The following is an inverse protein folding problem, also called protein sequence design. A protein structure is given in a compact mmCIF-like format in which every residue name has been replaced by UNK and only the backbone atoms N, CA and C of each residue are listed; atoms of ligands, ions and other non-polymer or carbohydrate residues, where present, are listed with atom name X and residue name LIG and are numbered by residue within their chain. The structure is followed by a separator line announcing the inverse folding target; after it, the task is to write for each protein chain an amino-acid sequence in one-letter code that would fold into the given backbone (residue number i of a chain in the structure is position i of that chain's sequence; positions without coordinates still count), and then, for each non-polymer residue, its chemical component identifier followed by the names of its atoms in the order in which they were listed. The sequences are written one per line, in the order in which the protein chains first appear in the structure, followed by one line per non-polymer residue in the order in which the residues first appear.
data_IF_583040639585
#
_entry.id   IF_583040639585
#
_cell.length_a   1.000
_cell.length_b   1.000
_cell.length_c   1.000
_cell.angle_alpha   90.00
_cell.angle_beta   90.00
_cell.angle_gamma   90.00
#
_symmetry.space_group_name_H-M   'P 1'
#
loop_
_entity.id
_entity.type
_entity.pdbx_description
1 polymer ?
#
# COMPACT_ATOMS: atom_id res chain seq x y z
N UNK A 1 -35.82 6.29 -15.29
CA UNK A 1 -34.31 5.80 -15.86
C UNK A 1 -33.23 4.97 -14.48
N UNK A 2 -32.77 6.62 -14.12
CA UNK A 2 -32.12 6.53 -13.21
C UNK A 2 -32.20 5.77 -12.06
N UNK A 3 -32.87 6.30 -11.45
CA UNK A 3 -33.93 5.19 -10.12
C UNK A 3 -33.80 3.28 -10.17
N UNK A 4 -34.07 3.15 -11.45
CA UNK A 4 -34.18 1.67 -11.58
C UNK A 4 -32.40 1.57 -11.50
N UNK A 5 -31.71 1.88 -12.74
CA UNK A 5 -30.72 1.59 -12.76
C UNK A 5 -29.67 1.85 -11.01
N UNK A 6 -29.85 2.58 -9.82
CA UNK A 6 -29.62 2.85 -8.55
C UNK A 6 -30.06 1.62 -8.12
N UNK A 7 -30.89 1.39 -8.05
CA UNK A 7 -31.53 -0.21 -7.39
C UNK A 7 -31.18 -1.06 -7.69
N UNK A 8 -30.59 -1.48 -9.57
CA UNK A 8 -30.29 -2.21 -9.64
C UNK A 8 -28.61 -2.90 -8.99
N UNK A 9 -27.94 -1.48 -9.37
CA UNK A 9 -26.67 -1.15 -9.03
C UNK A 9 -26.63 -1.69 -7.27
N UNK A 10 -27.62 -1.36 -6.09
CA UNK A 10 -27.62 -1.60 -4.60
C UNK A 10 -27.66 -2.92 -4.75
N UNK A 11 -28.73 -3.77 -5.64
CA UNK A 11 -29.10 -5.10 -5.68
C UNK A 11 -27.80 -5.93 -6.07
N UNK A 12 -26.69 -5.89 -7.23
CA UNK A 12 -26.10 -6.52 -7.24
C UNK A 12 -24.73 -6.28 -6.42
N UNK A 13 -24.60 -4.73 -5.96
CA UNK A 13 -23.61 -4.79 -4.86
C UNK A 13 -23.83 -5.94 -3.54
N UNK A 14 -25.21 -5.44 -3.01
CA UNK A 14 -25.80 -6.90 -2.42
C UNK A 14 -25.15 -8.37 -2.40
N UNK A 15 -25.55 -8.66 -3.50
CA UNK A 15 -25.48 -9.83 -3.97
C UNK A 15 -24.06 -10.29 -3.99
N UNK A 16 -22.80 -9.31 -4.61
CA UNK A 16 -21.75 -9.17 -4.73
C UNK A 16 -20.99 -9.42 -3.07
N UNK A 17 -21.44 -8.44 -1.87
CA UNK A 17 -21.30 -8.24 -0.48
C UNK A 17 -21.36 -10.16 -0.33
N UNK A 18 -22.63 -10.58 -0.16
CA UNK A 18 -23.11 -11.85 0.15
C UNK A 18 -21.98 -12.87 -0.09
N UNK A 19 -21.78 -13.37 -1.82
CA UNK A 19 -20.79 -13.95 -2.27
C UNK A 19 -19.51 -13.81 -1.52
N UNK A 20 -18.96 -12.60 -1.32
CA UNK A 20 -17.36 -12.61 -0.78
C UNK A 20 -17.56 -12.95 1.01
N UNK A 21 -18.50 -12.57 1.59
CA UNK A 21 -19.08 -12.72 2.49
C UNK A 21 -19.01 -14.72 2.59
N UNK A 22 -19.84 -15.00 1.86
CA UNK A 22 -19.68 -16.50 2.24
C UNK A 22 -17.87 -17.51 1.50
N UNK A 23 -17.74 -16.32 0.21
CA UNK A 23 -16.03 -16.71 0.06
C UNK A 23 -14.98 -16.80 1.29
N UNK A 24 -14.93 -15.78 1.91
CA UNK A 24 -14.23 -15.40 2.92
C UNK A 24 -14.34 -15.96 3.98
N UNK A 25 -15.55 -16.33 4.78
CA UNK A 25 -15.91 -17.12 5.94
C UNK A 25 -16.57 -18.67 5.72
N UNK A 26 -16.55 -18.93 4.92
CA UNK A 26 -17.05 -20.53 4.07
C UNK A 26 -16.57 -21.43 3.13
N UNK A 27 -15.18 -20.71 2.19
CA UNK A 27 -15.06 -21.78 1.36
C UNK A 27 -13.50 -22.39 1.59
N UNK A 28 -13.33 -22.42 3.24
CA UNK A 28 -12.34 -23.40 3.35
C UNK A 28 -10.68 -23.06 3.12
N UNK A 29 -10.78 -21.97 2.86
CA UNK A 29 -8.97 -20.77 2.74
C UNK A 29 -8.69 -21.64 3.92
N UNK A 30 -6.87 -21.07 3.77
CA UNK A 30 -6.21 -20.74 5.08
C UNK A 30 -6.20 -22.05 5.53
N UNK A 31 -5.62 -23.50 4.79
CA UNK A 31 -5.44 -24.56 5.18
C UNK A 31 -3.73 -24.70 5.15
N UNK A 32 -2.96 -25.46 6.40
CA UNK A 32 -1.49 -25.32 6.03
C UNK A 32 -1.36 -26.62 5.33
N UNK A 33 -0.49 -26.56 3.85
CA UNK A 33 0.01 -27.59 3.08
C UNK A 33 0.75 -28.96 3.81
N UNK A 34 0.60 -30.18 3.82
CA UNK A 34 1.25 -31.14 4.54
C UNK A 34 2.68 -31.22 4.57
N UNK A 35 3.18 -30.58 3.21
CA UNK A 35 4.70 -30.51 3.63
C UNK A 35 4.87 -29.17 4.74
N UNK A 36 4.62 -28.69 5.03
CA UNK A 36 4.69 -27.39 5.68
C UNK A 36 3.99 -27.87 7.03
N UNK A 37 3.09 -28.58 7.42
CA UNK A 37 2.78 -28.84 8.80
C UNK A 37 3.99 -29.64 9.87
N UNK A 38 3.79 -28.73 11.03
CA UNK A 38 5.13 -29.38 12.26
C UNK A 38 6.69 -28.51 11.74
N UNK A 39 6.82 -27.89 10.65
CA UNK A 39 8.04 -26.96 10.42
C UNK A 39 8.00 -25.42 11.29
N UNK A 40 9.14 -24.98 10.95
CA UNK A 40 8.58 -23.59 11.71
C UNK A 40 7.89 -22.63 11.22
N UNK A 41 7.09 -22.86 9.47
CA UNK A 41 5.97 -21.73 9.15
C UNK A 41 5.26 -22.55 9.60
N UNK A 42 4.78 -23.58 10.23
CA UNK A 42 3.39 -23.75 10.78
C UNK A 42 2.67 -23.14 11.98
N UNK A 43 1.89 -22.20 11.90
CA UNK A 43 1.66 -21.18 12.72
C UNK A 43 1.37 -21.65 14.50
N UNK A 44 1.35 -23.18 14.36
CA UNK A 44 1.11 -24.19 15.43
C UNK A 44 2.25 -23.61 16.11
N UNK A 45 3.69 -24.02 15.58
CA UNK A 45 4.54 -23.80 16.10
C UNK A 45 5.22 -22.75 17.43
N UNK A 46 5.04 -21.73 16.98
CA UNK A 46 5.28 -20.22 16.88
C UNK A 46 4.11 -19.45 17.84
N UNK A 47 2.48 -19.49 17.24
CA UNK A 47 1.84 -18.88 18.16
C UNK A 47 0.78 -19.84 19.33
N UNK A 48 0.05 -18.75 20.15
CA UNK A 48 -0.43 -19.73 21.12
C UNK A 48 -2.00 -19.48 20.30
N UNK A 49 -2.66 -21.06 20.99
CA UNK A 49 -4.22 -20.97 20.48
C UNK A 49 -5.11 -19.87 20.57
N UNK A 50 -5.07 -18.90 21.22
CA UNK A 50 -5.40 -17.46 21.36
C UNK A 50 -5.01 -16.70 20.20
N UNK A 51 -3.67 -16.80 19.53
CA UNK A 51 -3.08 -16.11 18.66
C UNK A 51 -3.64 -16.14 17.62
N UNK A 52 -3.65 -17.51 17.38
CA UNK A 52 -4.11 -18.52 16.49
C UNK A 52 -5.91 -18.03 15.63
N UNK A 53 -6.25 -17.88 16.90
CA UNK A 53 -7.73 -17.75 17.18
C UNK A 53 -8.31 -16.04 16.28
N UNK A 54 -7.11 -15.38 17.23
CA UNK A 54 -7.69 -13.83 17.16
C UNK A 54 -6.69 -13.87 15.66
N UNK A 55 -5.67 -14.01 15.60
CA UNK A 55 -5.40 -13.93 13.44
C UNK A 55 -6.69 -14.49 12.76
N UNK A 56 -6.94 -15.86 12.78
CA UNK A 56 -7.89 -16.37 11.73
C UNK A 56 -8.71 -15.24 11.67
N UNK A 57 -9.90 -14.55 12.87
CA UNK A 57 -10.89 -13.69 12.97
C UNK A 57 -10.48 -12.43 12.44
N UNK A 58 -9.87 -11.84 12.81
CA UNK A 58 -9.71 -10.66 12.48
C UNK A 58 -9.09 -10.74 10.78
N UNK A 59 -8.49 -11.46 10.19
CA UNK A 59 -7.35 -11.29 9.23
C UNK A 59 -8.87 -11.39 8.24
N UNK A 60 -10.06 -12.39 8.46
CA UNK A 60 -11.46 -12.50 7.87
C UNK A 60 -11.78 -11.33 7.54
N UNK A 61 -12.09 -10.71 8.92
CA UNK A 61 -13.00 -9.66 8.76
C UNK A 61 -12.20 -8.30 8.30
N UNK A 62 -11.17 -8.02 7.97
CA UNK A 62 -10.29 -6.87 7.36
C UNK A 62 -10.14 -7.44 5.61
N UNK A 63 -10.13 -8.47 5.11
CA UNK A 63 -10.00 -9.10 4.06
C UNK A 63 -11.83 -8.77 3.59
N UNK A 64 -12.36 -9.44 4.44
CA UNK A 64 -14.04 -9.23 3.85
C UNK A 64 -14.15 -7.49 3.62
N UNK A 65 -14.05 -6.59 4.67
CA UNK A 65 -13.99 -5.35 4.55
C UNK A 65 -13.02 -4.22 3.48
N UNK A 66 -12.08 -4.81 2.92
CA UNK A 66 -11.20 -4.63 1.85
C UNK A 66 -12.09 -4.70 0.54
N UNK A 67 -12.28 -5.87 0.50
CA UNK A 67 -13.23 -6.61 -0.38
C UNK A 67 -14.56 -6.00 -1.07
N UNK A 68 -15.28 -5.42 0.38
CA UNK A 68 -16.34 -4.29 0.38
C UNK A 68 -16.27 -3.09 0.15
N UNK A 69 -15.12 -2.70 0.77
CA UNK A 69 -15.13 -0.98 0.94
C UNK A 69 -14.68 -0.44 -0.56
N UNK A 70 -13.94 -1.06 -1.48
CA UNK A 70 -13.98 -0.30 -3.06
C UNK A 70 -14.90 -0.16 -4.10
N UNK A 71 -15.71 -1.70 -3.65
CA UNK A 71 -17.07 -1.69 -4.45
C UNK A 71 -18.46 -0.69 -3.91
N UNK A 72 -17.75 -0.47 -2.91
CA UNK A 72 -19.21 0.19 -2.11
C UNK A 72 -18.94 1.53 -2.58
N UNK A 73 -17.22 2.27 -2.63
CA UNK A 73 -17.14 3.58 -3.16
C UNK A 73 -17.43 3.78 -4.71
N UNK A 74 -17.33 2.45 -5.37
CA UNK A 74 -17.70 2.92 -6.62
C UNK A 74 -19.67 2.84 -6.76
N UNK A 75 -20.67 1.92 -5.82
CA UNK A 75 -21.57 2.23 -5.74
C UNK A 75 -22.59 3.40 -5.44
N UNK A 76 -21.27 4.61 -4.39
CA UNK A 76 -21.67 5.78 -3.33
C UNK A 76 -21.34 7.02 -4.80
N UNK A 77 -20.06 6.35 -6.09
CA UNK A 77 -19.84 7.45 -6.89
C UNK A 77 -21.07 7.33 -7.65
N UNK A 78 -21.31 6.00 -8.28
CA UNK A 78 -22.56 5.54 -9.31
C UNK A 78 -24.01 6.59 -9.00
N UNK A 79 -24.32 6.71 -7.63
CA UNK A 79 -25.00 6.97 -6.89
C UNK A 79 -25.07 8.21 -6.98
N UNK A 80 -24.24 9.11 -6.84
CA UNK A 80 -23.93 10.69 -6.74
C UNK A 80 -24.05 10.92 -8.30
N UNK A 81 -23.66 10.25 -9.17
CA UNK A 81 -23.95 10.62 -10.77
C UNK A 81 -25.34 10.52 -10.61
N UNK A 82 -26.17 9.39 -10.92
CA UNK A 82 -27.59 8.84 -11.29
C UNK A 82 -28.33 10.28 -10.70
N UNK A 83 -27.99 10.09 -9.09
CA UNK A 83 -29.52 11.63 -8.44
C UNK A 83 -28.53 12.59 -9.02
N UNK A 84 -27.28 12.91 -8.98
CA UNK A 84 -27.21 14.10 -9.67
C UNK A 84 -26.58 15.34 -9.02
N UNK A 85 -26.25 14.86 -7.63
CA UNK A 85 -25.63 15.44 -6.46
C UNK A 85 -24.36 15.83 -7.11
N UNK A 86 -23.84 15.21 -8.23
CA UNK A 86 -22.25 16.36 -8.78
C UNK A 86 -22.76 17.08 -9.49
N UNK A 87 -23.78 17.13 -10.30
CA UNK A 87 -24.43 18.42 -11.07
C UNK A 87 -24.46 19.39 -10.21
N UNK A 88 -25.54 18.95 -9.20
CA UNK A 88 -25.98 19.81 -7.82
C UNK A 88 -24.77 20.92 -7.47
N UNK A 89 -23.55 20.15 -6.90
CA UNK A 89 -22.39 20.80 -6.51
C UNK A 89 -21.66 21.63 -7.48
N UNK A 90 -21.53 21.40 -8.64
CA UNK A 90 -21.22 22.24 -9.65
C UNK A 90 -21.69 23.47 -10.22
N UNK A 91 -23.48 23.11 -9.67
CA UNK A 91 -24.05 24.66 -10.15
C UNK A 91 -23.51 25.08 -8.36
N UNK A 92 -23.50 24.76 -7.40
CA UNK A 92 -22.87 25.72 -6.12
C UNK A 92 -22.02 26.02 -6.71
N UNK A 93 -20.98 25.70 -6.60
CA UNK A 93 -19.45 25.96 -7.13
C UNK A 93 -19.30 27.26 -7.96
N UNK A 94 -19.82 27.05 -9.25
CA UNK A 94 -20.20 28.12 -10.09
C UNK A 94 -21.03 29.47 -9.92
N UNK A 95 -21.90 29.57 -8.93
CA UNK A 95 -22.80 30.19 -8.39
C UNK A 95 -22.03 30.80 -7.75
N UNK A 96 -20.92 30.44 -6.79
CA UNK A 96 -20.30 31.61 -5.66
C UNK A 96 -18.94 32.68 -6.37
N UNK A 97 -18.37 31.92 -7.14
CA UNK A 97 -17.21 32.82 -7.80
C UNK A 97 -17.16 32.46 -9.55
N UNK A 98 -16.93 33.44 -10.10
CA UNK A 98 -16.29 33.19 -11.44
C UNK A 98 -14.99 32.79 -11.53
N UNK A 99 -13.64 32.95 -10.45
CA UNK A 99 -12.78 32.30 -10.57
C UNK A 99 -12.93 30.69 -10.58
N UNK A 100 -11.48 29.69 -11.72
CA UNK A 100 -11.81 28.72 -11.84
C UNK A 100 -11.29 27.76 -10.51
N UNK A 101 -10.52 28.25 -10.03
CA UNK A 101 -9.69 27.30 -8.71
C UNK A 101 -10.57 27.59 -7.43
N UNK A 102 -11.10 28.60 -7.81
CA UNK A 102 -12.38 28.83 -6.46
C UNK A 102 -13.58 28.31 -6.50
N UNK A 103 -13.82 27.78 -8.02
CA UNK A 103 -15.03 27.05 -8.39
C UNK A 103 -14.49 25.29 -8.00
N UNK A 104 -12.88 24.86 -8.31
CA UNK A 104 -12.83 23.74 -8.62
C UNK A 104 -12.78 23.41 -6.71
N UNK A 105 -12.34 24.34 -6.21
CA UNK A 105 -11.92 24.10 -4.74
C UNK A 105 -13.36 23.93 -3.93
N UNK A 106 -14.14 24.69 -4.07
CA UNK A 106 -15.40 24.42 -3.54
C UNK A 106 -16.51 23.21 -4.16
N UNK A 107 -15.85 22.53 -5.23
CA UNK A 107 -16.64 21.82 -5.79
C UNK A 107 -16.34 20.14 -4.86
N UNK A 108 -14.84 20.63 -5.10
CA UNK A 108 -14.06 19.28 -4.40
C UNK A 108 -14.48 18.92 -2.64
N UNK A 109 -14.43 19.95 -2.06
CA UNK A 109 -14.81 20.29 -1.08
C UNK A 109 -15.86 19.53 -0.63
N UNK A 110 -16.84 20.41 -1.27
CA UNK A 110 -18.49 19.74 -0.70
C UNK A 110 -18.21 17.96 -1.49
N UNK A 111 -18.24 17.55 -2.30
CA UNK A 111 -17.42 15.92 -2.98
C UNK A 111 -16.97 15.18 -1.83
N UNK A 112 -15.60 15.58 -1.77
CA UNK A 112 -14.79 15.18 -0.42
C UNK A 112 -15.47 15.00 1.18
N UNK A 113 -16.03 15.63 1.47
CA UNK A 113 -16.75 16.57 2.66
C UNK A 113 -17.97 14.72 2.65
N UNK A 114 -18.46 15.20 1.39
CA UNK A 114 -19.66 14.19 1.42
C UNK A 114 -19.29 13.07 1.50
N UNK A 115 -17.97 12.63 0.54
CA UNK A 115 -17.43 11.17 0.55
C UNK A 115 -17.03 10.73 2.54
N UNK A 116 -16.34 11.84 3.09
CA UNK A 116 -15.87 11.76 4.41
C UNK A 116 -16.68 11.09 5.12
N UNK A 117 -18.20 12.24 5.17
CA UNK A 117 -19.27 11.80 6.08
C UNK A 117 -20.03 9.92 5.95
N UNK A 118 -20.11 9.79 4.39
CA UNK A 118 -20.64 8.48 4.43
C UNK A 118 -19.67 7.57 4.00
N UNK A 119 -18.44 7.40 4.35
CA UNK A 119 -17.61 6.99 4.59
C UNK A 119 -17.24 6.28 6.06
N UNK A 120 -17.31 7.44 6.99
CA UNK A 120 -16.90 7.61 8.08
C UNK A 120 -17.79 6.28 9.18
N UNK A 121 -18.71 6.02 9.16
CA UNK A 121 -19.02 4.72 10.20
C UNK A 121 -17.85 3.45 9.69
N UNK A 122 -18.19 3.41 8.28
CA UNK A 122 -17.13 2.66 7.82
C UNK A 122 -15.50 2.02 8.59
N UNK A 123 -15.31 4.06 8.21
CA UNK A 123 -13.60 3.72 8.90
C UNK A 123 -13.49 3.59 10.87
N UNK A 124 -15.00 4.40 11.26
CA UNK A 124 -14.35 4.14 12.67
C UNK A 124 -14.79 2.72 13.18
N UNK A 125 -15.72 2.19 12.38
CA UNK A 125 -15.28 0.03 12.27
C UNK A 125 -14.23 -0.26 12.68
N UNK A 126 -13.33 -0.05 11.33
CA UNK A 126 -12.13 -0.36 11.34
C UNK A 126 -11.26 -0.12 12.48
N UNK A 127 -11.21 1.13 13.07
CA UNK A 127 -10.46 1.90 13.84
C UNK A 127 -11.00 1.22 14.97
N UNK A 128 -12.48 0.82 15.43
CA UNK A 128 -12.60 -0.02 16.15
C UNK A 128 -11.86 -1.55 16.50
N UNK A 129 -12.53 -1.96 15.36
CA UNK A 129 -12.03 -3.38 15.30
C UNK A 129 -10.32 -3.74 15.60
N UNK A 130 -9.12 -2.57 14.90
CA UNK A 130 -7.92 -2.62 15.66
C UNK A 130 -7.84 -2.23 16.76
N UNK A 131 -8.70 -1.94 17.25
CA UNK A 131 -8.39 -1.35 18.71
C UNK A 131 -8.70 -2.77 19.84
N UNK A 132 -9.93 -3.46 18.88
CA UNK A 132 -10.85 -4.82 19.89
C UNK A 132 -9.36 -5.75 20.21
N UNK A 133 -9.00 -5.87 18.75
CA UNK A 133 -8.10 -6.95 18.37
C UNK A 133 -6.49 -6.43 19.00
N UNK A 134 -6.48 -5.33 19.60
CA UNK A 134 -5.23 -4.87 20.09
C UNK A 134 -3.76 -4.52 19.04
N UNK A 135 -4.19 -4.43 18.05
CA UNK A 135 -3.53 -3.86 17.15
C UNK A 135 -3.58 -2.56 16.88
N UNK A 136 -4.48 -1.61 17.13
CA UNK A 136 -4.17 -0.02 17.52
C UNK A 136 -4.20 0.41 19.16
N UNK A 137 -3.33 1.21 19.31
CA UNK A 137 -3.29 1.80 21.11
C UNK A 137 -3.68 3.12 20.79
N UNK A 138 -3.97 3.37 19.49
CA UNK A 138 -4.52 5.07 19.15
C UNK A 138 -5.59 5.36 20.04
N UNK A 139 -5.47 6.34 20.54
CA UNK A 139 -6.60 6.90 21.35
C UNK A 139 -7.58 7.83 19.74
N UNK A 140 -8.84 7.68 20.11
CA UNK A 140 -9.81 8.70 19.27
C UNK A 140 -9.37 9.71 19.14
N UNK A 141 -9.52 10.83 20.11
CA UNK A 141 -8.56 12.36 19.67
C UNK A 141 -7.53 12.12 18.79
N UNK A 142 -6.81 11.35 18.86
CA UNK A 142 -5.34 11.17 18.00
C UNK A 142 -5.76 10.40 16.68
N UNK A 143 -6.97 9.77 16.48
CA UNK A 143 -7.44 9.06 15.31
C UNK A 143 -8.23 9.86 15.05
N UNK A 144 -8.36 10.76 15.14
CA UNK A 144 -9.31 11.97 14.17
C UNK A 144 -8.54 12.82 14.44
N UNK A 145 -7.60 13.42 14.66
CA UNK A 145 -6.67 14.11 14.57
C UNK A 145 -6.13 13.66 12.99
N UNK A 146 -5.88 12.70 13.19
CA UNK A 146 -4.81 12.15 11.83
C UNK A 146 -6.01 11.59 10.58
N UNK A 147 -7.32 11.89 11.12
CA UNK A 147 -8.33 11.77 9.62
C UNK A 147 -8.42 13.17 9.54
N UNK A 148 -8.35 14.17 9.97
CA UNK A 148 -8.18 15.91 10.22
C UNK A 148 -7.17 16.23 9.01
N UNK A 149 -6.41 15.77 9.45
CA UNK A 149 -4.83 15.96 8.56
C UNK A 149 -5.09 14.82 7.10
N UNK A 150 -5.40 13.66 7.15
CA UNK A 150 -5.42 13.72 6.02
C UNK A 150 -6.75 13.88 4.75
N UNK A 151 -7.75 14.72 5.69
CA UNK A 151 -8.70 15.30 5.11
C UNK A 151 -8.31 16.69 4.43
N UNK A 152 -7.48 17.57 4.58
CA UNK A 152 -6.82 18.74 4.42
C UNK A 152 -5.50 18.23 3.28
N UNK A 153 -4.69 17.11 3.54
CA UNK A 153 -3.48 17.13 2.58
C UNK A 153 -4.39 16.67 1.69
N UNK A 154 -5.25 15.62 1.56
CA UNK A 154 -5.95 14.79 0.07
C UNK A 154 -6.42 15.94 -0.73
N UNK A 155 -7.36 16.81 -0.17
CA UNK A 155 -7.84 17.96 -0.34
C UNK A 155 -7.19 19.18 -1.14
N UNK A 156 -6.19 19.38 -0.16
CA UNK A 156 -5.25 20.20 -1.20
C UNK A 156 -4.48 19.35 -2.17
N UNK A 157 -3.48 17.92 -1.95
CA UNK A 157 -3.30 17.55 -3.23
C UNK A 157 -4.59 17.33 -4.83
N UNK A 158 -5.54 17.11 -4.07
CA UNK A 158 -6.70 16.78 -4.84
C UNK A 158 -7.19 18.46 -6.22
N UNK A 159 -7.16 19.26 -4.84
CA UNK A 159 -7.35 20.50 -5.60
C UNK A 159 -6.27 20.48 -6.75
N UNK A 160 -4.95 20.62 -6.54
CA UNK A 160 -3.89 20.64 -7.37
C UNK A 160 -4.16 20.13 -8.78
N UNK A 161 -4.17 18.60 -8.44
CA UNK A 161 -4.49 17.67 -9.64
C UNK A 161 -5.58 17.52 -10.38
N UNK A 162 -6.45 17.74 -9.62
CA UNK A 162 -8.42 18.26 -10.21
C UNK A 162 -8.24 19.86 -11.28
N UNK A 163 -7.49 20.55 -10.64
CA UNK A 163 -7.60 21.94 -11.57
C UNK A 163 -6.54 21.58 -12.64
N UNK A 164 -5.33 21.35 -12.75
CA UNK A 164 -4.21 20.96 -13.66
C UNK A 164 -5.37 19.78 -14.96
N UNK A 165 -5.86 18.59 -14.09
CA UNK A 165 -6.42 17.61 -15.00
C UNK A 165 -7.84 18.18 -16.01
N UNK A 166 -8.81 19.30 -15.29
CA UNK A 166 -9.45 19.78 -16.15
C UNK A 166 -9.09 20.94 -17.02
N UNK A 167 -8.29 21.33 -16.34
CA UNK A 167 -7.59 22.83 -17.75
C UNK A 167 -7.14 22.08 -18.69
N UNK A 168 -6.38 20.55 -18.52
CA UNK A 168 -5.46 19.96 -19.73
C UNK A 168 -7.04 19.61 -20.90
N UNK A 169 -8.00 19.02 -20.02
CA UNK A 169 -9.19 18.09 -20.82
C UNK A 169 -10.01 19.74 -21.59
N UNK A 170 -10.15 20.34 -21.07
CA UNK A 170 -10.78 22.03 -21.98
C UNK A 170 -9.91 22.32 -22.80
N UNK A 171 -8.71 22.23 -22.85
CA UNK A 171 -7.55 23.22 -23.83
C UNK A 171 -7.17 21.44 -24.58
N UNK A 172 -7.44 20.29 -24.86
CA UNK A 172 -7.33 19.17 -25.67
C UNK A 172 -7.74 18.07 -24.94
N UNK A 173 -8.78 17.73 -25.65
CA UNK A 173 -9.96 16.97 -25.17
C UNK A 173 -10.05 15.78 -26.04
N UNK A 174 -8.83 15.46 -26.65
CA UNK A 174 -8.39 14.57 -27.39
C UNK A 174 -7.34 13.62 -26.28
N UNK A 175 -6.58 14.82 -26.21
CA UNK A 175 -4.98 14.36 -25.89
C UNK A 175 -4.91 14.36 -24.31
N UNK A 176 -6.17 14.93 -23.69
CA UNK A 176 -5.42 15.41 -22.11
C UNK A 176 -4.73 14.43 -21.44
N UNK A 177 -4.78 13.16 -21.41
CA UNK A 177 -4.79 11.91 -20.53
C UNK A 177 -3.43 11.72 -21.24
N UNK A 178 -2.81 12.28 -22.40
CA UNK A 178 -1.34 12.09 -22.82
C UNK A 178 -0.14 13.12 -21.48
N UNK A 179 -0.97 14.46 -21.70
CA UNK A 179 -0.08 15.36 -20.97
C UNK A 179 -0.35 15.43 -19.57
N UNK A 180 -1.96 14.63 -19.15
CA UNK A 180 -1.60 14.51 -17.75
C UNK A 180 -0.91 13.32 -17.35
N UNK A 181 -0.51 12.43 -18.04
CA UNK A 181 0.88 11.38 -18.00
C UNK A 181 1.88 11.40 -17.94
N UNK A 182 2.22 12.86 -19.06
CA UNK A 182 3.56 13.46 -19.03
C UNK A 182 3.76 14.46 -17.73
N UNK A 183 2.54 14.63 -16.95
CA UNK A 183 2.62 15.71 -15.94
C UNK A 183 2.51 14.52 -14.51
N UNK A 184 2.28 13.88 -14.65
CA UNK A 184 2.71 12.39 -13.27
C UNK A 184 4.01 12.12 -13.38
N UNK A 185 4.62 12.43 -14.28
CA UNK A 185 6.18 11.70 -14.21
C UNK A 185 7.19 12.74 -12.96
N UNK A 186 7.02 14.59 -13.51
CA UNK A 186 7.71 15.45 -12.19
C UNK A 186 6.90 15.22 -11.16
N UNK A 187 5.42 15.39 -11.31
CA UNK A 187 4.24 15.35 -9.91
C UNK A 187 4.90 14.04 -9.42
N UNK A 188 5.05 12.61 -9.66
CA UNK A 188 5.74 11.79 -8.74
C UNK A 188 6.73 11.87 -8.18
N UNK A 189 8.11 12.41 -8.37
CA UNK A 189 9.19 12.68 -7.91
C UNK A 189 8.84 13.75 -7.09
N UNK A 190 8.29 15.14 -7.54
CA UNK A 190 7.86 15.53 -6.19
C UNK A 190 6.99 15.35 -5.02
N UNK A 191 6.31 14.51 -5.21
CA UNK A 191 5.60 13.88 -4.35
C UNK A 191 6.80 12.76 -3.16
N UNK A 192 7.63 12.20 -4.18
CA UNK A 192 8.43 11.53 -3.27
C UNK A 192 9.44 12.49 -2.48
N UNK A 193 9.86 13.40 -2.58
CA UNK A 193 10.56 14.44 -1.79
C UNK A 193 9.99 15.12 -0.32
N UNK A 194 8.28 15.32 -0.68
CA UNK A 194 7.74 16.18 -0.10
C UNK A 194 6.96 15.29 1.35
N UNK A 195 7.15 13.88 0.87
CA UNK A 195 6.42 13.26 1.92
C UNK A 195 6.99 12.67 2.87
N UNK A 196 8.40 12.26 2.70
CA UNK A 196 9.05 12.38 4.08
C UNK A 196 9.64 13.51 4.82
N UNK A 197 9.82 14.97 4.07
CA UNK A 197 10.14 15.91 5.19
C UNK A 197 8.56 16.94 5.50
N UNK A 198 7.46 16.96 4.60
CA UNK A 198 6.44 17.96 4.73
C UNK A 198 5.72 16.77 5.29
N UNK A 199 4.95 15.42 4.96
CA UNK A 199 3.98 14.77 4.86
C UNK A 199 3.87 14.11 6.32
N UNK A 200 4.80 12.72 6.45
CA UNK A 200 5.54 12.21 7.49
C UNK A 200 5.39 12.88 8.81
N UNK A 201 6.09 14.34 8.87
CA UNK A 201 5.69 15.16 10.05
C UNK A 201 4.43 15.62 10.60
N UNK A 202 3.80 15.40 9.80
CA UNK A 202 1.95 15.65 10.21
C UNK A 202 1.72 14.75 11.35
N UNK A 203 2.34 13.67 10.72
CA UNK A 203 1.43 12.89 11.70
C UNK A 203 2.51 11.64 12.83
N UNK A 204 3.58 11.92 12.44
CA UNK A 204 5.05 11.28 13.41
C UNK A 204 5.94 12.09 13.65
N UNK A 205 6.52 11.93 15.33
CA UNK A 205 7.69 12.44 15.41
C UNK A 205 8.89 11.31 14.91
N UNK A 206 9.94 11.61 14.68
CA UNK A 206 11.06 11.25 13.91
C UNK A 206 12.38 11.44 14.67
N UNK A 207 12.88 11.20 15.61
CA UNK A 207 14.26 11.35 16.48
C UNK A 207 15.31 10.46 15.73
N UNK A 208 16.71 10.87 16.41
CA UNK A 208 17.80 9.87 15.42
C UNK A 208 18.39 8.68 16.40
N UNK A 209 18.19 7.61 16.01
CA UNK A 209 18.12 6.65 16.77
C UNK A 209 19.08 6.13 17.71
N UNK A 210 18.76 6.38 18.94
CA UNK A 210 18.67 6.02 20.65
C UNK A 210 20.13 5.13 21.00
N UNK A 211 19.97 4.09 20.23
CA UNK A 211 20.54 2.89 20.36
C UNK A 211 21.73 2.80 19.25
N UNK A 212 22.98 3.71 19.74
CA UNK A 212 23.84 3.60 18.71
C UNK A 212 25.47 2.84 18.57
N UNK A 213 25.18 1.58 19.66
CA UNK A 213 25.63 0.62 18.86
C UNK A 213 24.80 -0.24 17.50
N UNK A 214 23.37 -0.64 18.05
CA UNK A 214 22.33 -0.74 16.74
C UNK A 214 22.33 0.26 15.48
N UNK A 215 22.85 1.44 15.23
CA UNK A 215 23.29 2.31 14.82
C UNK A 215 23.93 2.09 13.70
N UNK A 216 25.41 2.18 14.54
CA UNK A 216 26.82 1.15 14.07
C UNK A 216 26.86 -0.10 13.03
N UNK A 217 26.08 -1.22 13.73
CA UNK A 217 25.66 -2.20 12.95
C UNK A 217 25.13 -1.69 11.38
N UNK A 218 23.61 -1.00 11.52
CA UNK A 218 23.10 -1.20 10.88
C UNK A 218 23.68 -0.21 9.63
N UNK A 219 24.85 0.64 9.84
CA UNK A 219 25.04 1.09 8.93
C UNK A 219 26.28 0.67 8.40
N UNK A 220 26.69 -0.09 8.94
CA UNK A 220 27.95 -1.21 8.91
C UNK A 220 27.21 -2.07 7.53
N UNK A 221 26.14 -2.84 7.85
CA UNK A 221 25.76 -3.57 6.50
C UNK A 221 24.97 -2.37 5.68
N UNK A 222 24.60 -1.27 5.53
CA UNK A 222 24.54 -0.25 4.36
C UNK A 222 25.58 0.23 3.71
N UNK A 223 26.84 0.08 4.21
CA UNK A 223 28.41 0.32 3.14
C UNK A 223 28.29 -0.70 2.66
N UNK A 224 28.34 -2.11 3.60
CA UNK A 224 28.72 -3.29 2.51
C UNK A 224 27.11 -3.32 1.37
N UNK A 225 26.49 -2.91 1.55
CA UNK A 225 25.41 -2.85 0.34
C UNK A 225 25.41 -1.47 -0.48
N UNK A 226 26.85 -0.15 -0.32
CA UNK A 226 26.81 0.72 -1.00
C UNK A 226 25.83 1.66 -1.15
N UNK A 227 25.07 1.70 -0.16
CA UNK A 227 23.74 2.96 0.28
C UNK A 227 24.36 3.90 1.10
N UNK A 228 24.07 4.89 0.75
CA UNK A 228 24.54 6.34 0.79
C UNK A 228 24.36 6.64 2.35
N UNK A 229 23.58 6.16 3.28
CA UNK A 229 22.87 6.21 4.53
C UNK A 229 23.94 6.69 5.41
N UNK A 230 23.59 7.95 6.05
CA UNK A 230 24.33 8.61 7.30
C UNK A 230 23.89 8.40 8.63
N UNK A 231 22.43 8.32 8.57
CA UNK A 231 21.25 8.39 9.93
C UNK A 231 20.27 7.17 9.85
N UNK A 232 20.13 6.66 11.14
CA UNK A 232 18.83 6.12 11.21
C UNK A 232 18.15 6.68 11.85
N UNK A 233 16.69 6.80 12.08
CA UNK A 233 15.46 7.62 12.83
C UNK A 233 14.78 6.32 13.13
N UNK A 234 14.44 6.46 14.63
CA UNK A 234 13.61 5.67 15.18
C UNK A 234 12.02 7.03 15.53
N UNK A 235 10.84 6.08 15.28
CA UNK A 235 9.85 6.86 14.93
C UNK A 235 8.44 6.54 15.88
N UNK A 236 7.92 7.42 16.90
CA UNK A 236 7.02 6.83 17.64
C UNK A 236 5.62 6.35 17.37
N UNK A 237 5.57 5.09 17.35
CA UNK A 237 5.12 4.52 16.37
C UNK A 237 4.23 3.71 17.73
N UNK A 238 4.44 3.12 18.66
CA UNK A 238 4.00 2.73 19.75
C UNK A 238 2.67 3.36 20.44
N UNK A 239 2.55 4.65 20.01
CA UNK A 239 1.34 5.62 20.91
C UNK A 239 0.12 5.38 19.82
N UNK A 240 0.44 5.01 18.53
CA UNK A 240 -0.84 4.32 17.57
C UNK A 240 -1.02 2.78 17.54
N UNK A 241 -0.06 2.09 17.59
CA UNK A 241 -0.13 0.51 16.86
C UNK A 241 0.99 -0.23 17.71
N UNK A 242 1.00 -1.33 17.55
CA UNK A 242 1.71 -3.04 18.13
C UNK A 242 1.98 -3.34 16.84
N UNK A 243 1.63 -2.79 15.89
CA UNK A 243 2.45 -3.44 14.89
C UNK A 243 3.61 -2.87 14.75
N UNK A 244 4.43 -3.85 13.93
CA UNK A 244 6.58 -3.42 14.00
C UNK A 244 6.40 -3.10 12.21
N UNK A 245 7.33 -2.13 11.85
CA UNK A 245 7.95 -2.35 10.29
C UNK A 245 9.41 -1.74 11.01
N UNK A 246 9.80 -1.46 9.58
CA UNK A 246 11.12 -0.44 9.02
C UNK A 246 10.76 -0.31 7.37
N UNK A 247 11.60 0.60 7.44
CA UNK A 247 11.65 0.96 5.96
C UNK A 247 12.83 2.13 5.69
N UNK A 248 13.47 1.96 4.52
CA UNK A 248 13.97 2.51 4.09
C UNK A 248 13.16 3.79 2.84
N UNK A 249 13.80 4.82 3.27
CA UNK A 249 12.57 6.25 1.76
C UNK A 249 13.80 7.29 1.81
N UNK A 250 13.53 7.77 0.47
CA UNK A 250 14.24 8.81 -0.35
C UNK A 250 15.39 8.00 -1.51
N UNK A 251 16.28 9.02 -1.38
CA UNK A 251 16.58 8.83 -2.79
C UNK A 251 18.06 9.38 -3.15
N UNK A 252 19.19 8.70 -3.43
CA UNK A 252 20.33 9.18 -2.87
C UNK A 252 21.29 9.42 -1.94
N UNK A 253 21.57 11.00 -1.67
CA UNK A 253 21.80 11.73 -0.31
C UNK A 253 20.88 11.56 0.46
N UNK A 254 19.27 11.65 0.08
CA UNK A 254 18.14 11.61 1.11
C UNK A 254 17.76 10.56 1.10
N UNK A 255 18.51 9.12 1.27
CA UNK A 255 18.11 8.03 1.78
C UNK A 255 18.19 8.20 3.30
N UNK A 256 16.94 7.95 4.30
CA UNK A 256 16.54 7.62 5.73
C UNK A 256 16.50 6.27 5.43
N UNK A 257 16.80 5.81 6.50
CA UNK A 257 16.40 4.43 7.51
C UNK A 257 15.79 4.99 8.70
N UNK A 258 14.25 4.24 8.61
CA UNK A 258 13.72 4.36 9.76
C UNK A 258 13.39 2.92 10.58
N UNK A 259 13.19 3.06 11.62
CA UNK A 259 12.72 2.11 12.65
C UNK A 259 11.47 2.50 13.43
N UNK A 260 10.55 1.75 13.59
CA UNK A 260 9.37 1.95 14.68
C UNK A 260 10.36 1.59 15.76
N UNK A 261 9.55 2.30 16.84
CA UNK A 261 9.90 2.49 18.27
C UNK A 261 9.40 0.68 18.44
N UNK A 262 8.51 -0.09 18.12
CA UNK A 262 7.57 -0.99 18.32
C UNK A 262 8.55 -2.28 17.62
N UNK A 263 9.10 -2.15 16.81
CA UNK A 263 10.55 -2.62 16.37
C UNK A 263 11.40 -2.67 16.95
N UNK A 264 12.10 -1.80 17.44
CA UNK A 264 13.18 -1.18 18.34
C UNK A 264 12.55 -2.58 19.90
N UNK A 265 11.58 -2.49 20.28
CA UNK A 265 11.27 -2.82 21.57
C UNK A 265 10.60 -4.27 21.52
N UNK A 266 10.54 -4.98 20.16
CA UNK A 266 10.39 -5.94 20.28
C UNK A 266 11.42 -7.41 19.96
N UNK A 267 12.00 -6.72 18.80
CA UNK A 267 13.30 -7.68 18.08
C UNK A 267 14.50 -7.58 18.72
N UNK A 268 15.28 -8.53 18.48
CA UNK A 268 16.36 -8.53 18.97
C UNK A 268 17.60 -8.00 18.07
N UNK A 269 18.56 -7.55 18.02
CA UNK A 269 19.41 -6.39 17.25
C UNK A 269 19.65 -7.33 15.69
N UNK A 270 19.72 -8.67 15.72
CA UNK A 270 20.07 -9.50 14.64
C UNK A 270 18.71 -9.53 14.16
N UNK A 271 17.72 -10.00 14.53
CA UNK A 271 16.32 -9.67 13.98
C UNK A 271 16.16 -8.50 12.99
N UNK A 272 16.31 -7.07 13.51
CA UNK A 272 16.28 -5.74 13.02
C UNK A 272 17.43 -5.84 12.04
N UNK A 273 18.60 -6.52 12.13
CA UNK A 273 19.29 -6.73 10.78
C UNK A 273 19.04 -7.55 10.08
N UNK A 274 18.59 -8.08 10.10
CA UNK A 274 17.76 -9.14 8.96
C UNK A 274 16.48 -8.08 8.27
N UNK A 275 15.75 -7.19 9.04
CA UNK A 275 14.65 -6.36 8.81
C UNK A 275 15.58 -5.57 7.60
N UNK A 276 16.29 -5.07 7.96
CA UNK A 276 17.48 -3.96 7.64
C UNK A 276 18.13 -4.45 6.44
N UNK A 277 18.44 -5.87 6.31
CA UNK A 277 19.07 -5.96 5.16
C UNK A 277 18.01 -6.46 4.20
N UNK A 278 17.36 -6.58 4.21
CA UNK A 278 15.70 -7.42 3.62
C UNK A 278 15.47 -5.78 2.39
N UNK A 279 15.81 -4.79 3.71
CA UNK A 279 15.09 -3.20 3.04
C UNK A 279 16.05 -2.69 2.00
N UNK A 280 16.96 -2.67 2.60
CA UNK A 280 18.69 -2.67 1.62
C UNK A 280 18.65 -3.74 0.25
N UNK A 281 17.98 -5.02 0.25
CA UNK A 281 17.50 -5.49 -1.36
C UNK A 281 17.04 -5.38 -2.28
N UNK A 282 15.83 -4.06 -1.56
CA UNK A 282 15.14 -3.40 -2.60
C UNK A 282 15.76 -2.38 -2.97
N UNK A 283 16.77 -1.81 -2.38
CA UNK A 283 17.43 -0.66 -2.94
C UNK A 283 18.55 -1.02 -3.88
N UNK A 284 19.38 -2.01 -3.48
CA UNK A 284 20.09 -2.82 -4.21
C UNK A 284 20.01 -3.28 -5.30
N UNK A 285 18.65 -4.31 -5.55
CA UNK A 285 17.84 -4.59 -6.76
C UNK A 285 16.78 -3.50 -7.56
N UNK A 286 17.09 -2.40 -7.20
CA UNK A 286 16.64 -0.96 -7.67
C UNK A 286 15.23 -1.60 -7.96
N UNK A 287 14.22 -2.01 -7.01
CA UNK A 287 13.16 -2.29 -6.83
C UNK A 287 11.79 -0.49 -7.00
N UNK A 288 12.55 0.07 -6.62
CA UNK A 288 11.78 1.70 -6.56
C UNK A 288 12.17 2.25 -7.69
N UNK A 289 13.19 1.71 -8.89
CA UNK A 289 13.27 2.21 -10.35
C UNK A 289 12.36 1.40 -11.17
N UNK A 290 11.94 0.30 -10.79
CA UNK A 290 11.47 -0.82 -11.49
C UNK A 290 10.01 -0.43 -11.00
N UNK A 291 9.61 -0.03 -9.66
CA UNK A 291 8.53 0.07 -9.32
C UNK A 291 7.93 1.67 -10.28
N UNK A 292 8.61 2.47 -10.03
CA UNK A 292 8.06 3.77 -11.06
C UNK A 292 8.05 3.31 -12.53
N UNK A 293 8.59 2.74 -13.31
CA UNK A 293 8.68 2.59 -14.57
C UNK A 293 7.12 1.59 -14.84
N UNK A 294 6.81 0.51 -13.96
CA UNK A 294 5.41 -0.10 -13.55
C UNK A 294 3.95 1.15 -13.87
N UNK A 295 4.89 1.84 -12.63
CA UNK A 295 3.54 3.06 -12.22
C UNK A 295 3.65 3.83 -13.45
N UNK A 296 4.10 3.91 -14.41
CA UNK A 296 4.32 4.77 -15.43
C UNK A 296 3.99 4.55 -16.40
N UNK A 297 3.96 3.17 -16.86
CA UNK A 297 3.45 2.42 -18.06
C UNK A 297 1.85 1.97 -17.56
N UNK A 298 1.12 1.53 -16.20
CA UNK A 298 0.51 1.26 -16.06
C UNK A 298 -0.57 2.74 -16.22
N UNK A 299 0.15 3.54 -15.32
CA UNK A 299 -0.82 4.98 -15.44
C UNK A 299 -0.67 5.92 -16.92
N UNK A 300 -0.07 5.44 -17.60
CA UNK A 300 -0.31 5.61 -19.12
C UNK A 300 -1.25 4.69 -19.59
N UNK A 301 -1.45 3.89 -19.50
CA UNK A 301 -2.60 2.55 -19.63
C UNK A 301 -4.26 2.82 -19.24
N UNK A 302 -3.62 2.92 -18.36
CA UNK A 302 -5.04 3.38 -17.27
C UNK A 302 -5.74 4.65 -17.70
N UNK A 303 -4.76 5.80 -17.91
CA UNK A 303 -5.23 7.21 -18.71
C UNK A 303 -5.78 7.06 -19.53
N UNK A 304 -5.27 6.12 -20.79
CA UNK A 304 -5.63 6.10 -22.07
C UNK A 304 -6.84 5.57 -21.88
N UNK A 305 -7.18 4.25 -21.43
CA UNK A 305 -8.74 3.63 -20.91
C UNK A 305 -9.49 4.58 -20.12
N UNK A 306 -9.02 5.37 -19.48
CA UNK A 306 -10.34 6.30 -18.53
C UNK A 306 -10.72 7.19 -19.57
N UNK A 307 -9.74 7.92 -20.33
CA UNK A 307 -11.02 9.17 -21.36
C UNK A 307 -11.57 8.59 -22.52
N UNK A 308 -10.62 6.84 -22.78
CA UNK A 308 -11.72 6.32 -23.72
C UNK A 308 -13.00 6.22 -23.43
N UNK A 309 -13.38 5.39 -21.79
CA UNK A 309 -14.67 5.03 -21.36
C UNK A 309 -15.20 6.05 -20.91
N UNK A 310 -14.45 7.38 -20.33
CA UNK A 310 -14.88 8.47 -20.01
C UNK A 310 -16.16 9.06 -20.91
N UNK A 311 -15.53 9.07 -22.33
CA UNK A 311 -16.19 9.88 -23.50
C UNK A 311 -17.46 8.25 -23.98
N UNK A 312 -17.62 7.06 -23.99
CA UNK A 312 -17.86 6.33 -24.41
C UNK A 312 -19.05 6.51 -23.44
N UNK A 313 -18.98 6.36 -21.83
CA UNK A 313 -19.95 6.64 -21.03
C UNK A 313 -20.71 8.02 -20.63
N UNK A 314 -19.85 8.94 -21.20
CA UNK A 314 -20.80 10.07 -21.24
C UNK A 314 -21.70 10.30 -22.88
N UNK A 315 -21.31 9.89 -23.54
CA UNK A 315 -22.03 9.78 -25.22
C UNK A 315 -23.00 9.12 -25.28
N UNK A 316 -23.46 7.90 -24.28
CA UNK A 316 -24.44 7.03 -24.13
C UNK A 316 -25.02 7.19 -22.91
N UNK A 317 -24.73 7.37 -21.40
CA UNK A 317 -25.55 7.83 -20.23
C UNK A 317 -25.24 9.08 -19.85
N UNK A 318 -25.04 9.83 -20.50
CA UNK A 318 -24.55 11.61 -19.84
C UNK A 318 -25.61 12.20 -19.12
N UNK A 319 -27.06 12.06 -20.48
CA UNK A 319 -28.43 12.66 -19.99
C UNK A 319 -29.13 11.78 -18.47
N UNK A 320 -28.43 10.11 -18.42
CA UNK A 320 -28.66 9.84 -16.98
C UNK A 320 -27.62 10.60 -16.39
N UNK A 321 -26.53 10.41 -16.19
CA UNK A 321 -25.56 10.79 -15.36
C UNK A 321 -25.13 12.18 -15.28
N UNK A 322 -26.14 13.09 -15.30
CA UNK A 322 -26.62 14.50 -15.80
C UNK A 322 -25.27 14.83 -15.77
N UNK A 323 -24.07 14.59 -16.53
CA UNK A 323 -22.73 15.01 -17.30
C UNK A 323 -23.50 15.71 -18.89
N UNK A 324 -22.82 16.78 -19.16
CA UNK A 324 -22.78 17.39 -20.40
C UNK A 324 -21.97 17.38 -20.99
N UNK A 325 -20.44 17.52 -20.64
CA UNK A 325 -19.13 17.22 -21.11
C UNK A 325 -18.39 16.79 -20.27
N UNK A 326 -17.42 16.15 -21.33
CA UNK A 326 -16.23 15.58 -20.01
C UNK A 326 -15.34 16.74 -19.41
N UNK A 327 -15.12 17.94 -19.94
CA UNK A 327 -15.06 19.13 -19.37
C UNK A 327 -15.31 19.94 -18.16
N UNK A 328 -16.97 18.90 -17.76
CA UNK A 328 -17.48 20.11 -16.66
C UNK A 328 -17.33 18.63 -15.80
N UNK A 329 -16.85 19.66 -14.06
CA UNK A 329 -16.01 19.30 -13.25
C UNK A 329 -17.09 18.46 -12.60
N UNK A 330 -18.74 18.04 -12.84
CA UNK A 330 -19.63 16.82 -12.39
C UNK A 330 -19.39 15.65 -13.06
N UNK A 331 -18.32 15.45 -14.06
CA UNK A 331 -17.75 14.14 -14.33
C UNK A 331 -16.81 13.52 -14.09
N UNK A 332 -16.11 14.11 -12.69
CA UNK A 332 -15.26 14.01 -11.91
C UNK A 332 -15.37 12.61 -11.01
N UNK A 333 -17.06 12.25 -10.47
CA UNK A 333 -16.94 10.90 -9.80
C UNK A 333 -17.23 10.12 -10.63
N UNK A 334 -17.46 10.33 -12.05
CA UNK A 334 -16.95 8.88 -13.02
C UNK A 334 -15.73 9.00 -13.35
N UNK A 335 -14.74 10.09 -13.56
CA UNK A 335 -13.35 9.49 -13.67
C UNK A 335 -12.97 9.21 -12.02
N UNK A 336 -13.50 9.02 -11.15
CA UNK A 336 -13.04 8.45 -9.98
C UNK A 336 -12.97 6.87 -10.18
N UNK A 337 -14.35 6.94 -10.75
CA UNK A 337 -15.01 5.39 -10.50
C UNK A 337 -14.46 4.37 -11.69
N UNK A 338 -14.22 5.41 -12.48
CA UNK A 338 -13.24 4.31 -14.06
C UNK A 338 -11.79 4.16 -13.53
N UNK A 339 -11.51 5.35 -13.05
CA UNK A 339 -9.72 4.52 -12.41
C UNK A 339 -9.61 3.77 -11.56
N UNK A 340 -10.74 3.93 -10.51
CA UNK A 340 -10.33 2.92 -9.08
C UNK A 340 -10.87 1.99 -9.88
N UNK A 341 -11.82 1.76 -10.60
CA UNK A 341 -12.57 0.16 -11.03
C UNK A 341 -10.83 -0.45 -12.00
N UNK A 342 -10.45 0.23 -12.70
CA UNK A 342 -8.99 -0.04 -13.47
C UNK A 342 -7.62 -0.37 -12.48
N UNK A 343 -7.58 0.28 -11.48
CA UNK A 343 -6.55 0.09 -10.26
C UNK A 343 -7.22 -1.17 -9.91
N UNK A 344 -8.26 -1.25 -9.06
CA UNK A 344 -8.42 -2.20 -8.48
C UNK A 344 -8.29 -3.79 -9.65
N UNK A 345 -9.11 -3.67 -10.82
CA UNK A 345 -8.65 -4.90 -11.84
C UNK A 345 -7.07 -4.68 -12.27
N UNK A 346 -5.93 -4.00 -11.71
CA UNK A 346 -4.53 -4.01 -12.34
C UNK A 346 -3.88 -4.87 -11.10
N UNK A 347 -4.46 -4.62 -9.72
CA UNK A 347 -4.34 -5.13 -8.33
C UNK A 347 -2.95 -6.37 -8.24
N UNK A 348 -3.96 -7.91 -9.19
CA UNK A 348 -3.31 -8.62 -9.24
C UNK A 348 -1.95 -9.27 -9.95
N UNK A 349 -1.56 -8.07 -11.11
CA UNK A 349 -0.68 -7.82 -11.35
C UNK A 349 0.33 -7.11 -10.85
N UNK A 350 0.02 -6.22 -10.40
CA UNK A 350 1.35 -5.48 -9.39
C UNK A 350 1.59 -5.62 -7.81
N UNK A 351 0.03 -6.66 -7.68
CA UNK A 351 0.76 -7.20 -6.50
C UNK A 351 1.37 -8.69 -6.54
N UNK A 352 1.79 -9.27 -7.77
CA UNK A 352 2.45 -10.64 -8.11
C UNK A 352 4.12 -9.79 -8.25
N UNK A 353 4.38 -8.75 -9.20
CA UNK A 353 5.69 -8.11 -9.09
C UNK A 353 6.12 -7.65 -7.72
N UNK A 354 5.13 -7.39 -7.28
CA UNK A 354 5.56 -7.17 -5.56
C UNK A 354 6.43 -8.13 -5.01
N UNK A 355 5.30 -9.32 -4.97
CA UNK A 355 5.84 -10.65 -3.98
C UNK A 355 7.10 -11.01 -5.02
N UNK A 356 7.05 -10.90 -5.93
CA UNK A 356 8.73 -11.03 -6.54
C UNK A 356 9.72 -10.44 -6.21
N UNK A 357 9.63 -9.47 -6.29
CA UNK A 357 10.54 -8.53 -5.53
C UNK A 357 11.01 -8.54 -4.33
N UNK A 358 9.83 -8.91 -3.43
CA UNK A 358 9.84 -9.46 -1.84
C UNK A 358 10.84 -10.84 -1.66
N UNK A 359 10.42 -11.72 -2.68
CA UNK A 359 11.24 -12.52 -2.44
C UNK A 359 13.04 -12.54 -3.00
N UNK A 360 12.77 -11.90 -3.70
CA UNK A 360 14.34 -10.97 -4.09
C UNK A 360 15.18 -10.41 -2.58
N UNK A 361 14.28 -9.80 -2.30
CA UNK A 361 15.03 -8.57 -0.80
C UNK A 361 15.12 -9.87 0.02
N UNK A 362 14.13 -11.15 0.19
CA UNK A 362 14.14 -12.11 1.21
C UNK A 362 15.69 -12.62 0.92
N UNK A 363 15.93 -13.06 -0.34
CA UNK A 363 17.36 -13.67 -0.46
C UNK A 363 18.54 -12.68 -0.49
N UNK A 364 18.71 -11.65 -1.37
CA UNK A 364 19.27 -10.54 -0.32
C UNK A 364 19.98 -10.87 0.78
N UNK A 365 18.86 -10.49 1.76
CA UNK A 365 18.96 -10.15 3.04
C UNK A 365 19.68 -11.60 3.83
N UNK A 366 19.04 -12.69 3.55
CA UNK A 366 20.05 -14.28 3.76
C UNK A 366 21.39 -14.11 3.60
N UNK A 367 21.51 -13.28 1.72
CA UNK A 367 22.89 -13.49 2.19
C UNK A 367 24.22 -12.55 2.43
N UNK A 368 23.28 -11.60 3.32
CA UNK A 368 24.35 -10.65 3.10
C UNK A 368 24.13 -11.00 4.73
N UNK A 369 23.09 -11.47 5.92
CA UNK A 369 23.45 -11.46 6.98
C UNK A 369 23.64 -12.82 7.74
N UNK A 370 23.52 -14.03 6.85
CA UNK A 370 24.06 -15.74 6.96
C UNK A 370 23.41 -16.05 7.72
N UNK A 371 22.51 -15.26 8.69
CA UNK A 371 21.42 -15.40 9.84
C UNK A 371 20.10 -15.88 9.67
N UNK A 372 19.64 -17.21 9.27
CA UNK A 372 18.31 -17.76 8.95
C UNK A 372 17.51 -17.73 9.95
N UNK A 373 18.12 -17.96 11.32
CA UNK A 373 17.31 -17.91 12.92
C UNK A 373 16.32 -16.94 12.94
N UNK A 374 17.46 -15.82 13.03
CA UNK A 374 16.82 -14.42 13.23
C UNK A 374 15.98 -14.40 11.71
N UNK A 375 15.67 -14.36 10.31
CA UNK A 375 15.23 -14.28 9.67
C UNK A 375 13.79 -15.15 10.24
N UNK A 376 13.57 -16.47 10.63
CA UNK A 376 12.74 -16.74 11.05
C UNK A 376 12.05 -16.54 12.05
N UNK A 377 12.67 -16.02 12.89
CA UNK A 377 11.99 -15.55 14.26
C UNK A 377 11.49 -13.73 14.02
N UNK A 378 11.97 -13.06 13.03
CA UNK A 378 11.61 -12.25 12.92
C UNK A 378 10.09 -12.34 11.86
N UNK A 379 10.07 -13.27 11.14
CA UNK A 379 8.32 -13.16 10.49
C UNK A 379 7.78 -13.86 11.28
N UNK A 380 7.71 -14.59 12.50
CA UNK A 380 6.85 -15.36 12.68
C UNK A 380 6.25 -14.22 14.17
N UNK A 381 7.40 -12.99 14.58
CA UNK A 381 6.91 -12.03 15.34
C UNK A 381 5.96 -10.98 14.95
N UNK A 382 6.81 -10.39 13.75
CA UNK A 382 5.68 -9.90 12.55
C UNK A 382 4.20 -10.25 12.46
N UNK A 383 3.92 -11.77 12.17
CA UNK A 383 2.77 -12.73 12.28
C UNK A 383 1.92 -12.25 13.37
N UNK A 384 2.45 -12.63 14.56
CA UNK A 384 2.23 -12.09 15.79
C UNK A 384 1.80 -11.10 15.65
N UNK A 385 2.48 -9.95 15.35
CA UNK A 385 2.34 -8.56 16.22
C UNK A 385 0.86 -7.48 15.48
N UNK A 386 0.72 -8.69 14.38
CA UNK A 386 0.24 -7.91 13.25
C UNK A 386 -1.17 -8.82 12.96
N UNK A 387 -1.03 -9.87 13.93
CA UNK A 387 -1.86 -10.99 14.00
C UNK A 387 -3.01 -11.21 12.45
N UNK A 388 -1.41 -11.69 11.75
CA UNK A 388 -1.71 -11.84 9.71
C UNK A 388 -1.83 -13.58 9.97
N UNK A 389 -3.06 -13.59 8.64
CA UNK A 389 -3.29 -14.98 8.30
C UNK A 389 -2.05 -15.00 7.63
N UNK A 390 -1.61 -16.53 7.57
CA UNK A 390 0.11 -16.84 7.61
C UNK A 390 -0.12 -17.56 6.08
N UNK A 391 -1.57 -17.90 5.37
CA UNK A 391 -2.12 -18.88 4.41
C UNK A 391 -3.36 -17.92 3.73
N UNK A 392 -3.15 -17.04 3.21
CA UNK A 392 -4.45 -16.45 3.23
C UNK A 392 -5.23 -16.97 1.66
N UNK A 393 -6.28 -17.09 1.58
CA UNK A 393 -7.24 -17.20 0.52
C UNK A 393 -6.98 -16.69 -0.74
N UNK A 394 -6.71 -17.46 -2.12
CA UNK A 394 -6.18 -17.05 -3.11
C UNK A 394 -6.57 -15.93 -3.56
N UNK A 395 -8.10 -15.41 -3.82
CA UNK A 395 -8.03 -13.88 -4.10
C UNK A 395 -7.35 -12.95 -3.51
N UNK A 396 -7.33 -13.11 -2.05
CA UNK A 396 -6.78 -12.33 -0.97
C UNK A 396 -5.45 -12.52 -1.42
N UNK A 397 -4.70 -13.49 -1.63
CA UNK A 397 -3.60 -13.13 -1.89
C UNK A 397 -3.39 -12.47 -3.51
N UNK A 398 -4.01 -12.54 -4.24
CA UNK A 398 -4.35 -11.98 -5.64
C UNK A 398 -4.08 -10.31 -5.28
N UNK A 399 -5.30 -10.13 -4.64
CA UNK A 399 -6.04 -8.67 -4.81
C UNK A 399 -5.28 -7.54 -3.71
N UNK A 400 -5.11 -8.48 -2.71
CA UNK A 400 -4.58 -7.27 -1.81
C UNK A 400 -3.20 -7.55 -0.92
N UNK A 401 -2.65 -8.73 -1.19
CA UNK A 401 -1.26 -9.38 -0.41
C UNK A 401 0.03 -8.49 -1.37
N UNK A 402 0.65 -7.85 -1.00
CA UNK A 402 1.81 -7.13 -1.95
C UNK A 402 3.29 -7.89 -1.66
N UNK A 403 2.77 -8.35 -0.04
CA UNK A 403 4.18 -9.72 0.14
C UNK A 403 3.59 -10.95 -0.22
N UNK A 404 4.46 -11.98 -0.51
CA UNK A 404 4.12 -13.41 -0.33
C UNK A 404 3.82 -13.69 1.27
N UNK A 405 2.94 -14.99 1.49
CA UNK A 405 2.20 -15.28 2.72
C UNK A 405 3.15 -15.18 3.56
N UNK A 406 3.59 -15.15 5.13
CA UNK A 406 4.09 -15.93 5.81
C UNK A 406 4.27 -17.13 5.92
N UNK A 407 3.50 -17.47 5.90
CA UNK A 407 3.90 -19.25 5.75
C UNK A 407 5.02 -19.39 4.58
N UNK A 408 5.02 -18.90 3.10
CA UNK A 408 5.90 -19.27 1.84
C UNK A 408 7.02 -18.83 2.38
N UNK A 409 7.26 -17.38 2.77
CA UNK A 409 8.65 -16.65 3.52
C UNK A 409 9.38 -17.87 4.47
N UNK A 410 8.60 -17.75 5.24
CA UNK A 410 9.18 -18.64 6.62
C UNK A 410 9.58 -20.09 6.19
N UNK A 411 8.85 -21.05 5.38
CA UNK A 411 9.14 -21.94 4.78
C UNK A 411 10.87 -22.04 3.88
N UNK A 412 10.32 -20.96 3.01
CA UNK A 412 11.88 -20.96 2.13
C UNK A 412 12.80 -20.79 3.01
N UNK A 413 13.01 -19.84 3.39
CA UNK A 413 13.89 -19.87 4.72
C UNK A 413 14.46 -21.20 5.33
N UNK A 414 13.56 -21.54 5.83
CA UNK A 414 13.96 -23.03 6.47
C UNK A 414 14.16 -23.89 5.87
N UNK A 415 13.20 -24.43 4.47
CA UNK A 415 14.32 -25.48 3.66
C UNK A 415 15.87 -25.22 3.00
N UNK A 416 15.79 -23.90 2.84
CA UNK A 416 17.13 -23.76 2.32
C UNK A 416 17.83 -23.84 3.40
N UNK A 417 17.85 -23.92 4.59
CA UNK A 417 18.89 -24.27 5.86
C UNK A 417 19.17 -25.92 6.11
N UNK A 418 17.95 -26.57 5.63
CA UNK A 418 18.27 -28.13 5.73
C UNK A 418 19.11 -28.47 4.21
N UNK A 419 18.96 -28.17 3.39
CA UNK A 419 19.67 -27.99 2.03
C UNK A 419 21.17 -28.06 2.23
N UNK A 420 21.66 -26.58 2.87
CA UNK A 420 22.84 -26.67 3.62
C UNK A 420 23.59 -27.26 4.59
N UNK A 421 22.77 -27.82 5.01
CA UNK A 421 23.76 -28.91 6.11
C UNK A 421 23.34 -30.28 5.42
N UNK A 422 23.36 -30.37 4.68
CA UNK A 422 23.27 -31.93 3.99
C UNK A 422 24.77 -31.71 2.22
N UNK A 423 25.09 -30.36 2.05
CA UNK A 423 25.78 -30.13 1.33
C UNK A 423 27.03 -29.74 2.31
N UNK A 424 28.22 -30.51 2.36
CA UNK A 424 29.47 -29.97 3.05
C UNK A 424 30.25 -28.67 1.92
N UNK A 425 30.37 -27.54 2.70
CA UNK A 425 30.85 -26.33 2.02
C UNK A 425 32.11 -26.83 0.78
N UNK A 426 31.25 -26.90 -0.37
CA UNK A 426 32.31 -26.72 -1.98
C UNK A 426 33.20 -25.67 -1.86
N UNK A 427 34.45 -25.76 -1.06
CA UNK A 427 35.29 -24.41 -1.32
C UNK A 427 35.33 -23.70 -2.23
N UNK A 428 34.82 -22.12 -2.35
CA UNK A 428 34.42 -21.47 -3.27
C UNK A 428 36.35 -21.49 -3.85
N UNK A 429 36.56 -21.63 -5.43
CA UNK A 429 38.10 -21.93 -5.43
C UNK A 429 38.08 -20.49 -5.56
N UNK A 430 39.07 -19.36 -4.97
CA UNK A 430 39.65 -18.16 -4.58
C UNK A 430 40.03 -18.34 -6.00
N UNK A 431 39.55 -17.04 -6.94
CA UNK A 431 40.68 -16.75 -8.24
C UNK A 431 41.69 -16.47 -7.63
N UNK A 432 42.86 -16.81 -8.73
CA UNK A 432 44.31 -16.68 -8.50
C UNK A 432 44.17 -15.61 -9.22
N UNK A 433 43.73 -15.04 -9.91
CA UNK A 433 43.63 -13.70 -10.38
C UNK A 433 44.18 -11.90 -9.31
N UNK A 434 43.62 -12.49 -8.31
CA UNK A 434 43.88 -11.27 -7.49
C UNK A 434 45.94 -11.69 -6.51
N UNK A 435 46.46 -12.79 -6.97
CA UNK A 435 47.47 -12.62 -6.52
C UNK A 435 48.69 -12.41 -7.45
N UNK A 436 48.43 -12.39 -9.10
CA UNK A 436 49.31 -11.46 -9.45
C UNK A 436 49.66 -10.11 -9.54
N UNK A 437 48.63 -9.57 -9.17
CA UNK A 437 48.56 -7.74 -9.21
C UNK A 437 49.47 -7.64 -7.67
N UNK A 438 49.80 -8.29 -6.84
CA UNK A 438 50.14 -7.87 -5.78
C UNK A 438 51.86 -8.25 -5.84
N UNK A 439 52.09 -9.05 -6.88
CA UNK A 439 53.86 -8.97 -7.11
C UNK A 439 54.24 -8.43 -8.00
N UNK A 440 53.31 -6.89 -8.19
CA UNK A 440 54.20 -6.33 -9.64
C UNK A 440 54.19 -4.88 -8.62
N UNK A 441 53.97 -4.75 -7.96
CA UNK A 441 54.21 -3.26 -7.10
C UNK A 441 55.07 -2.98 -6.10
#
# INVERSE_FOLDING_TARGET
MAKKMGIVALLLFGVYVLCMYWYIFHSGGGTIPRAMQGTAADPVMFMSEKELYLSGEYSKIRNFLFFVATPLEWLIYFIILTMGVSRYFEKVATSQTKWKLLQNASYLFLLSFLLYVVLFPLDYYRYNLSKTYGISTQGFSSWMRDGIIDFWVNFGMSLIIVSVLYWLIKKSAKRWWLYAWLLTIPFTIFVMFIQPVVIDPLYNDFYPLKNKELEEKILSIAAQANIPAEHVYEVNMAEKTNALNAYVTGIGSNSRIVLWDTTLNRLTDNEILFIMAHEMGHYVEKHIYFGIAGYLLLSLLGLWLTAKCLRWFIGRYGQVLKIKKIGDISSYPLFLLLTSVLLFASSPLSNYISRYQENRADQYAISLTGDRESAITAFQKLTISGLSEVNPQLLVKWFRYTHPPMLERIYKVAEKAEENKEEPLKEVPIKEEQKKEQQKK
#
